data_IF_572595815226
#
_entry.id   IF_572595815226
#
_cell.length_a   1.000
_cell.length_b   1.000
_cell.length_c   1.000
_cell.angle_alpha   90.00
_cell.angle_beta   90.00
_cell.angle_gamma   90.00
#
_symmetry.space_group_name_H-M   'P 1'
#
loop_
_entity.id
_entity.type
_entity.pdbx_description
1 polymer ?
#
# COMPACT_ATOMS: atom_id res chain seq x y z
N UNK A 1 6.42 22.62 -3.70
CA UNK A 1 7.40 22.12 -4.29
C UNK A 1 9.12 23.14 -4.15
N UNK A 2 8.61 24.11 -4.29
CA UNK A 2 10.47 25.40 -4.20
C UNK A 2 10.29 25.07 -2.34
N UNK A 3 9.10 25.25 -1.68
CA UNK A 3 9.21 25.17 -0.20
C UNK A 3 10.18 24.21 0.24
N UNK A 4 9.76 22.27 -0.06
CA UNK A 4 10.25 21.61 0.20
C UNK A 4 11.89 21.32 -0.15
N UNK A 5 12.46 21.95 -1.60
CA UNK A 5 13.76 21.39 -1.99
C UNK A 5 14.45 22.66 -1.20
N UNK A 6 13.87 23.94 -1.00
CA UNK A 6 14.65 24.99 -0.23
C UNK A 6 14.69 24.31 1.93
N UNK A 7 14.43 23.33 1.87
CA UNK A 7 14.64 22.29 3.42
C UNK A 7 15.60 21.06 3.06
N UNK A 8 15.67 21.01 1.85
CA UNK A 8 17.39 20.24 1.70
C UNK A 8 16.32 18.94 1.85
N UNK A 9 15.04 18.39 1.68
CA UNK A 9 14.11 17.46 1.57
C UNK A 9 14.44 16.61 0.58
N UNK A 10 14.51 15.10 -0.06
CA UNK A 10 14.36 14.62 -1.31
C UNK A 10 12.92 14.14 -1.07
N UNK A 11 12.38 13.95 -2.11
CA UNK A 11 10.89 13.50 -2.56
C UNK A 11 10.64 12.22 -3.10
N UNK A 12 10.34 11.61 -2.98
CA UNK A 12 9.95 9.92 -4.01
C UNK A 12 8.29 10.30 -3.97
N UNK A 13 7.41 10.45 -4.86
CA UNK A 13 6.30 10.21 -4.87
C UNK A 13 5.48 9.78 -6.21
N UNK A 14 4.62 8.84 -6.57
CA UNK A 14 3.95 9.03 -7.65
C UNK A 14 3.16 9.61 -8.33
N UNK A 15 3.06 10.10 -9.60
CA UNK A 15 2.22 10.83 -10.48
C UNK A 15 0.96 10.42 -10.76
N UNK A 16 -0.18 10.91 -10.36
CA UNK A 16 -1.68 10.78 -10.51
C UNK A 16 -1.82 10.43 -12.47
N UNK A 17 -2.15 9.19 -12.60
CA UNK A 17 -2.66 9.00 -14.08
C UNK A 17 -3.82 9.87 -14.61
N UNK A 18 -3.98 10.80 -14.05
CA UNK A 18 -5.39 11.40 -14.55
C UNK A 18 -4.84 12.84 -15.29
N UNK A 19 -3.59 13.16 -14.69
CA UNK A 19 -2.88 14.80 -14.86
C UNK A 19 -2.40 14.70 -16.27
N UNK A 20 -3.35 15.64 -17.25
CA UNK A 20 -2.86 15.56 -18.47
C UNK A 20 -1.18 15.38 -18.76
N UNK A 21 -0.21 16.32 -18.18
CA UNK A 21 1.04 16.33 -18.04
C UNK A 21 1.55 14.76 -18.48
N UNK A 22 1.43 13.58 -17.43
CA UNK A 22 1.17 12.29 -16.92
C UNK A 22 0.77 11.53 -18.33
N UNK A 23 -0.25 11.79 -18.81
CA UNK A 23 -1.05 11.26 -19.73
C UNK A 23 -0.19 11.29 -21.00
N UNK A 24 0.57 12.50 -21.24
CA UNK A 24 1.70 12.76 -22.82
C UNK A 24 2.49 12.34 -22.46
N UNK A 25 3.40 12.13 -21.08
CA UNK A 25 4.73 11.24 -20.97
C UNK A 25 4.57 9.55 -21.14
N UNK A 26 3.25 8.96 -20.61
CA UNK A 26 2.58 7.78 -20.79
C UNK A 26 2.82 7.32 -22.30
N UNK A 27 1.78 8.45 -22.94
CA UNK A 27 1.67 8.22 -24.94
C UNK A 27 2.70 8.46 -25.50
N UNK A 28 3.76 9.27 -24.81
CA UNK A 28 5.46 9.47 -25.89
C UNK A 28 6.46 8.32 -25.61
N UNK A 29 6.89 8.00 -23.96
CA UNK A 29 8.20 8.05 -23.30
C UNK A 29 8.42 6.09 -23.74
N UNK A 30 8.99 6.13 -24.65
CA UNK A 30 9.20 4.14 -24.61
C UNK A 30 10.02 3.66 -23.83
N UNK A 31 9.38 2.60 -22.97
CA UNK A 31 10.36 2.06 -21.86
C UNK A 31 10.61 0.56 -22.35
N UNK A 32 11.88 0.23 -23.02
CA UNK A 32 12.22 -0.93 -23.58
C UNK A 32 11.85 -2.34 -22.29
N UNK A 33 11.52 -3.67 -22.63
CA UNK A 33 11.20 -4.18 -22.00
C UNK A 33 12.76 -4.86 -22.12
N UNK A 34 13.82 -4.67 -21.21
CA UNK A 34 15.18 -6.09 -21.53
C UNK A 34 16.22 -5.31 -20.50
N UNK A 35 17.43 -6.39 -20.52
CA UNK A 35 18.18 -6.84 -19.07
C UNK A 35 18.35 -5.06 -18.30
N UNK A 36 18.69 -4.21 -19.31
CA UNK A 36 18.87 -2.49 -18.68
C UNK A 36 17.82 -2.06 -18.01
N UNK A 37 17.00 -2.09 -18.28
CA UNK A 37 15.21 -1.68 -17.70
C UNK A 37 15.15 -2.63 -16.64
N UNK A 38 15.36 -3.37 -16.34
CA UNK A 38 15.41 -4.73 -15.32
C UNK A 38 15.15 -4.05 -14.18
N UNK A 39 14.05 -4.23 -13.18
CA UNK A 39 14.30 -3.91 -11.57
C UNK A 39 14.13 -5.34 -11.03
N UNK A 40 13.01 -5.54 -11.20
CA UNK A 40 12.25 -6.90 -10.22
C UNK A 40 11.39 -7.88 -10.72
N UNK A 41 11.25 -8.97 -10.71
CA UNK A 41 10.33 -10.22 -11.02
C UNK A 41 8.95 -9.98 -9.64
N UNK A 42 8.18 -9.99 -10.32
CA UNK A 42 6.88 -10.38 -9.57
C UNK A 42 6.23 -11.64 -9.91
N UNK A 43 5.43 -11.62 -9.00
CA UNK A 43 4.65 -13.06 -9.31
C UNK A 43 3.73 -13.37 -10.93
N UNK A 44 3.48 -12.94 -11.12
CA UNK A 44 2.97 -13.08 -12.75
C UNK A 44 3.71 -12.25 -13.92
N UNK A 45 4.81 -11.44 -13.57
CA UNK A 45 5.65 -10.98 -14.45
C UNK A 45 7.15 -10.51 -14.02
N UNK A 46 7.17 -8.88 -14.59
CA UNK A 46 8.36 -7.95 -14.26
C UNK A 46 8.27 -7.17 -13.89
N UNK A 47 9.23 -5.61 -13.24
CA UNK A 47 8.83 -4.46 -13.59
C UNK A 47 10.34 -3.87 -14.06
N UNK A 48 10.06 -2.76 -15.67
CA UNK A 48 11.02 -2.73 -15.70
C UNK A 48 10.89 -0.99 -15.54
N UNK A 49 11.98 -0.28 -15.57
CA UNK A 49 11.93 1.37 -15.30
C UNK A 49 13.09 2.07 -15.42
N UNK A 50 13.05 2.99 -16.40
CA UNK A 50 13.77 3.95 -16.83
C UNK A 50 13.70 5.18 -16.52
N UNK A 51 14.73 6.48 -16.66
CA UNK A 51 14.88 7.80 -16.30
C UNK A 51 14.06 8.27 -17.42
N UNK A 52 13.50 8.98 -17.70
CA UNK A 52 12.73 10.34 -19.12
C UNK A 52 12.63 11.50 -18.13
N UNK A 53 13.36 12.72 -19.18
CA UNK A 53 12.99 13.99 -19.04
C UNK A 53 11.81 14.11 -19.75
N UNK A 54 10.81 14.88 -18.91
CA UNK A 54 9.44 15.77 -19.63
C UNK A 54 9.00 16.97 -18.80
N UNK A 55 8.52 17.48 -19.38
CA UNK A 55 8.12 18.55 -18.60
C UNK A 55 7.01 18.50 -17.48
N UNK A 56 7.21 19.02 -16.34
CA UNK A 56 5.84 18.72 -15.41
C UNK A 56 6.07 20.49 -14.80
N UNK A 57 4.69 20.62 -15.06
CA UNK A 57 4.80 22.12 -13.99
C UNK A 57 5.62 23.33 -14.64
N UNK A 58 5.48 23.66 -15.81
CA UNK A 58 6.20 24.20 -16.64
C UNK A 58 7.17 24.35 -16.74
N UNK A 59 8.11 23.25 -15.93
CA UNK A 59 9.65 22.68 -15.55
C UNK A 59 10.02 21.34 -16.18
N UNK A 60 11.04 21.70 -16.76
CA UNK A 60 11.83 20.05 -17.28
C UNK A 60 12.43 19.48 -16.43
N UNK A 61 11.59 18.67 -15.61
CA UNK A 61 12.38 17.15 -14.66
C UNK A 61 12.68 16.04 -15.21
N UNK A 62 13.40 15.26 -14.36
CA UNK A 62 13.65 13.58 -14.70
C UNK A 62 12.61 13.45 -13.66
N UNK A 63 11.76 12.31 -14.42
CA UNK A 63 10.98 11.26 -13.70
C UNK A 63 11.37 9.68 -13.98
N UNK A 64 11.10 8.32 -13.55
CA UNK A 64 10.87 7.12 -13.53
C UNK A 64 9.55 6.77 -14.07
N UNK A 65 10.48 5.87 -15.31
CA UNK A 65 8.59 5.43 -15.60
C UNK A 65 8.94 4.25 -15.40
N UNK A 66 8.05 3.58 -14.88
CA UNK A 66 8.14 1.91 -14.48
C UNK A 66 6.89 1.29 -15.30
N UNK A 67 6.79 -0.31 -15.67
CA UNK A 67 5.72 -0.99 -16.00
C UNK A 67 5.45 -1.50 -14.91
N UNK A 68 4.40 -2.32 -14.55
CA UNK A 68 4.48 -3.54 -13.44
C UNK A 68 3.01 -4.35 -14.45
N UNK A 69 3.53 -5.47 -15.25
CA UNK A 69 2.78 -6.84 -15.89
C UNK A 69 1.24 -6.80 -15.31
N UNK A 70 1.24 -7.25 -13.78
CA UNK A 70 0.45 -7.90 -13.54
C UNK A 70 -0.83 -6.20 -12.99
N UNK A 71 -0.48 -5.35 -12.84
CA UNK A 71 -1.73 -4.10 -13.24
C UNK A 71 -1.74 -3.91 -15.01
N UNK A 72 -0.22 -4.06 -15.58
CA UNK A 72 -1.29 -4.13 -17.24
C UNK A 72 -2.12 -5.22 -17.38
N UNK A 73 -2.21 -6.19 -16.65
CA UNK A 73 -3.50 -7.06 -16.83
C UNK A 73 -4.72 -7.20 -16.54
N UNK A 74 -4.17 -6.84 -15.42
CA UNK A 74 -5.70 -6.19 -14.80
C UNK A 74 -6.57 -4.58 -15.40
N UNK A 75 -5.74 -3.20 -15.60
CA UNK A 75 -6.19 -2.61 -16.03
C UNK A 75 -6.91 -3.19 -17.73
N UNK A 76 -6.28 -4.22 -18.35
CA UNK A 76 -7.07 -4.35 -19.88
C UNK A 76 -8.31 -5.25 -19.50
N UNK A 77 -7.94 -6.24 -18.34
CA UNK A 77 -9.58 -6.89 -17.73
C UNK A 77 -10.30 -6.05 -17.45
N UNK A 78 -10.44 -5.07 -16.79
CA UNK A 78 -11.01 -4.10 -16.26
C UNK A 78 -11.83 -3.55 -16.88
N UNK A 79 -10.99 -2.59 -17.70
CA UNK A 79 -11.26 -2.34 -19.43
C UNK A 79 -12.17 -3.47 -20.15
N UNK A 80 -11.86 -3.94 -20.56
CA UNK A 80 -12.42 -4.87 -21.33
C UNK A 80 -13.60 -5.84 -21.42
N UNK A 81 -13.91 -6.17 -19.38
CA UNK A 81 -14.82 -6.64 -18.98
C UNK A 81 -16.33 -5.33 -18.87
N UNK A 82 -15.83 -3.94 -18.17
CA UNK A 82 -16.58 -2.89 -18.47
C UNK A 82 -17.19 -2.73 -19.98
N UNK A 83 -16.32 -2.82 -21.06
CA UNK A 83 -16.44 -2.16 -22.47
C UNK A 83 -17.49 -3.51 -23.10
N UNK A 84 -17.22 -4.78 -22.68
CA UNK A 84 -18.68 -5.85 -22.80
C UNK A 84 -19.33 -5.77 -22.51
N UNK A 85 -19.76 -5.18 -21.02
CA UNK A 85 -20.99 -4.98 -20.22
C UNK A 85 -21.76 -4.04 -20.85
N UNK A 86 -20.91 -3.10 -21.15
CA UNK A 86 -21.86 -1.68 -21.86
C UNK A 86 -22.12 -1.57 -23.10
N UNK A 87 -21.63 -2.88 -24.11
CA UNK A 87 -21.84 -3.13 -25.28
C UNK A 87 -23.20 -4.08 -25.38
N UNK A 88 -23.73 -5.36 -24.38
CA UNK A 88 -24.70 -5.77 -24.10
C UNK A 88 -26.00 -4.91 -23.64
N UNK A 89 -25.97 -4.21 -22.53
CA UNK A 89 -26.32 -2.90 -22.43
C UNK A 89 -27.05 -2.23 -23.84
N UNK A 90 -26.47 -1.40 -24.25
CA UNK A 90 -26.55 -0.97 -25.67
C UNK A 90 -27.07 -1.42 -26.40
N UNK A 91 -27.07 -2.87 -26.65
CA UNK A 91 -27.91 -3.67 -27.83
C UNK A 91 -29.44 -4.11 -27.01
N UNK A 92 -29.38 -4.16 -25.46
CA UNK A 92 -30.45 -4.30 -25.02
C UNK A 92 -31.02 -3.02 -24.82
N UNK A 93 -30.58 -1.81 -24.64
CA UNK A 93 -31.52 -0.74 -24.54
C UNK A 93 -31.77 -0.18 -26.15
N UNK A 94 -31.25 -1.02 -27.58
CA UNK A 94 -31.36 -0.29 -28.41
C UNK A 94 -32.07 -1.20 -29.20
N UNK A 95 -33.10 -2.33 -28.41
CA UNK A 95 -34.28 -2.84 -28.89
C UNK A 95 -35.45 -2.34 -28.07
N UNK A 96 -35.39 -2.17 -26.33
CA UNK A 96 -36.09 -0.94 -25.43
C UNK A 96 -36.57 -0.42 -25.86
N UNK A 97 -35.69 0.45 -26.56
CA UNK A 97 -35.74 2.66 -26.55
C UNK A 97 -36.88 2.56 -27.70
N UNK A 98 -37.23 1.56 -28.14
CA UNK A 98 -37.92 1.91 -29.83
C UNK A 98 -39.04 2.73 -29.74
N UNK A 99 -39.41 2.56 -28.60
CA UNK A 99 -40.62 3.30 -27.75
C UNK A 99 -40.44 4.39 -27.17
N UNK A 100 -39.34 4.72 -26.96
CA UNK A 100 -39.02 5.75 -25.55
C UNK A 100 -38.77 7.36 -25.70
N UNK A 101 -38.86 8.40 -25.52
CA UNK A 101 -38.86 9.56 -25.46
C UNK A 101 -37.18 10.07 -25.56
N UNK A 102 -36.94 10.46 -26.60
CA UNK A 102 -35.43 10.82 -27.27
C UNK A 102 -34.66 11.21 -25.49
N UNK A 103 -35.08 12.43 -24.34
CA UNK A 103 -34.56 12.51 -23.49
C UNK A 103 -34.08 11.44 -22.66
N UNK A 104 -35.17 10.27 -22.24
CA UNK A 104 -35.10 9.21 -21.58
C UNK A 104 -34.53 8.33 -22.26
N UNK A 105 -34.11 8.72 -23.34
CA UNK A 105 -32.88 7.23 -24.64
C UNK A 105 -31.73 8.06 -23.73
N UNK A 106 -31.50 9.69 -24.16
CA UNK A 106 -30.01 10.04 -24.14
C UNK A 106 -29.35 9.57 -22.82
N UNK A 107 -30.66 9.74 -21.39
CA UNK A 107 -30.45 9.63 -20.01
C UNK A 107 -29.76 8.16 -19.76
N UNK A 108 -30.65 7.55 -20.49
CA UNK A 108 -30.27 5.97 -20.29
C UNK A 108 -29.44 5.16 -21.08
N UNK A 109 -28.32 6.26 -22.30
CA UNK A 109 -27.11 6.00 -22.85
C UNK A 109 -26.45 6.09 -22.24
N UNK A 110 -26.43 7.82 -21.42
CA UNK A 110 -25.28 8.17 -20.91
C UNK A 110 -24.91 7.59 -19.01
N UNK A 111 -26.23 7.32 -18.41
CA UNK A 111 -25.95 6.12 -17.34
C UNK A 111 -25.45 4.65 -17.62
N UNK A 112 -25.81 4.23 -19.25
CA UNK A 112 -25.06 2.78 -19.08
C UNK A 112 -23.64 3.18 -20.15
N UNK A 113 -23.13 3.99 -20.39
CA UNK A 113 -21.76 4.67 -20.89
C UNK A 113 -20.97 5.10 -19.64
N UNK A 114 -21.55 5.57 -18.74
CA UNK A 114 -20.74 6.20 -17.73
C UNK A 114 -19.46 6.92 -17.98
N UNK A 115 -18.32 6.22 -17.31
CA UNK A 115 -16.90 7.14 -17.24
C UNK A 115 -16.08 6.74 -18.70
N UNK A 116 -16.70 5.19 -19.11
CA UNK A 116 -16.36 4.89 -20.83
C UNK A 116 -16.68 5.67 -21.58
N UNK A 117 -17.07 6.56 -21.40
CA UNK A 117 -17.85 7.64 -23.30
C UNK A 117 -16.58 7.79 -24.15
N UNK A 118 -15.25 7.80 -23.63
CA UNK A 118 -14.06 8.02 -24.98
C UNK A 118 -13.97 6.72 -25.36
N UNK A 119 -14.23 6.00 -25.14
CA UNK A 119 -14.53 4.66 -25.69
C UNK A 119 -15.56 3.90 -26.77
N UNK A 120 -16.72 4.45 -26.50
CA UNK A 120 -17.94 3.86 -27.28
C UNK A 120 -18.49 5.32 -28.72
N UNK A 121 -18.51 4.95 -29.59
CA UNK A 121 -19.29 5.85 -30.29
C UNK A 121 -20.92 5.57 -30.46
N UNK A 122 -21.77 6.22 -29.74
CA UNK A 122 -23.37 6.20 -30.18
C UNK A 122 -23.54 7.28 -30.84
N UNK A 123 -24.90 6.95 -31.60
CA UNK A 123 -25.36 7.48 -32.83
C UNK A 123 -26.90 7.24 -32.85
N UNK A 124 -27.50 8.24 -32.43
CA UNK A 124 -29.41 8.35 -32.59
C UNK A 124 -29.38 8.44 -33.96
N UNK A 125 -29.94 7.91 -34.82
CA UNK A 125 -30.39 7.74 -36.19
C UNK A 125 -31.97 8.27 -36.23
N UNK A 126 -32.73 9.59 -36.53
CA UNK A 126 -33.84 9.88 -36.77
C UNK A 126 -34.44 9.86 -38.54
N UNK A 127 -34.91 8.75 -38.60
CA UNK A 127 -35.16 8.28 -40.20
C UNK A 127 -36.28 7.03 -40.27
N UNK A 128 -37.35 7.57 -39.56
CA UNK A 128 -38.36 6.17 -40.11
C UNK A 128 -39.10 6.44 -38.53
N UNK A 129 -40.49 5.44 -38.91
CA UNK A 129 -41.63 5.25 -37.94
C UNK A 129 -40.48 5.16 -36.59
N UNK A 130 -39.59 4.86 -36.03
CA UNK A 130 -38.85 4.19 -34.81
C UNK A 130 -37.53 4.50 -34.92
N UNK A 131 -37.16 5.43 -33.63
CA UNK A 131 -35.52 5.53 -33.63
C UNK A 131 -34.88 4.14 -33.24
N UNK A 132 -33.63 4.38 -34.02
CA UNK A 132 -32.40 3.26 -33.97
C UNK A 132 -31.28 3.73 -33.38
N UNK A 133 -30.86 2.87 -32.09
CA UNK A 133 -29.07 3.19 -31.86
C UNK A 133 -28.36 2.59 -32.67
N UNK A 134 -27.42 3.54 -33.60
CA UNK A 134 -26.22 3.01 -33.61
C UNK A 134 -25.13 2.64 -32.93
N UNK A 135 -24.78 1.83 -32.34
CA UNK A 135 -22.88 2.00 -31.34
C UNK A 135 -21.96 1.35 -32.05
N UNK A 136 -20.90 1.57 -32.00
CA UNK A 136 -19.31 1.23 -31.94
C UNK A 136 -18.40 1.40 -31.04
N UNK A 137 -17.66 0.40 -30.97
CA UNK A 137 -15.93 0.85 -30.36
C UNK A 137 -14.96 1.72 -30.97
N UNK A 138 -14.78 2.41 -29.95
CA UNK A 138 -13.50 3.39 -30.95
C UNK A 138 -12.14 2.70 -30.72
N UNK A 139 -11.86 1.84 -31.27
CA UNK A 139 -10.37 0.90 -31.03
C UNK A 139 -9.17 1.78 -30.91
N UNK A 140 -8.87 3.03 -31.89
CA UNK A 140 -8.27 3.81 -31.43
C UNK A 140 -8.17 4.26 -30.15
N UNK A 141 -9.34 4.70 -29.74
CA UNK A 141 -9.00 4.85 -28.15
C UNK A 141 -8.39 4.13 -26.95
N UNK A 142 -9.01 2.89 -27.76
CA UNK A 142 -8.76 1.73 -26.32
C UNK A 142 -7.37 0.93 -26.60
N UNK A 143 -6.56 1.14 -28.47
CA UNK A 143 -5.59 1.18 -28.68
C UNK A 143 -4.32 2.31 -27.90
N UNK A 144 -4.93 3.46 -27.79
CA UNK A 144 -4.32 4.10 -26.98
C UNK A 144 -4.01 4.32 -25.15
N UNK A 145 -5.57 3.64 -25.01
CA UNK A 145 -5.27 3.17 -23.29
C UNK A 145 -4.91 1.96 -23.11
N UNK A 146 -4.97 1.07 -24.08
CA UNK A 146 -3.66 0.07 -23.95
C UNK A 146 -1.74 -0.25 -23.68
N UNK A 147 -1.82 1.30 -24.23
CA UNK A 147 -0.32 1.68 -24.27
C UNK A 147 -0.18 2.61 -23.08
N UNK A 148 -1.08 2.23 -22.07
CA UNK A 148 -0.82 3.51 -20.91
C UNK A 148 -1.23 2.12 -20.20
N UNK A 149 -1.27 0.92 -20.02
CA UNK A 149 -1.93 0.05 -19.29
C UNK A 149 -0.56 -0.70 -18.10
N UNK A 150 -1.14 -0.79 -16.66
CA UNK A 150 0.35 -1.16 -16.33
C UNK A 150 1.29 0.71 -15.74
N UNK A 151 1.26 1.19 -16.97
CA UNK A 151 2.32 2.29 -17.04
C UNK A 151 2.42 3.00 -15.81
N UNK A 152 3.04 3.94 -15.04
CA UNK A 152 3.09 4.44 -13.91
C UNK A 152 4.61 5.56 -14.29
N UNK A 153 4.25 6.85 -13.14
CA UNK A 153 5.77 7.63 -13.16
C UNK A 153 6.00 7.94 -12.26
N UNK A 154 6.75 8.20 -11.97
CA UNK A 154 7.11 8.12 -10.29
C UNK A 154 8.78 9.69 -10.47
N UNK A 155 8.35 10.79 -9.38
CA UNK A 155 8.97 11.80 -9.41
C UNK A 155 9.80 11.63 -8.07
N UNK A 156 11.56 11.55 -8.72
CA UNK A 156 11.94 11.27 -7.67
C UNK A 156 13.07 13.17 -7.82
N UNK A 157 13.41 13.53 -6.68
CA UNK A 157 14.10 14.54 -6.48
C UNK A 157 15.76 14.00 -6.40
N UNK A 158 15.85 13.13 -5.44
CA UNK A 158 17.46 12.86 -5.77
C UNK A 158 18.10 12.51 -6.75
N UNK A 159 18.92 12.53 -7.61
CA UNK A 159 19.70 12.62 -8.59
C UNK A 159 20.82 11.19 -8.89
N UNK A 160 20.76 10.79 -7.31
CA UNK A 160 22.27 9.93 -7.12
C UNK A 160 21.34 8.42 -7.48
N UNK A 161 19.69 8.18 -7.34
CA UNK A 161 19.09 7.19 -7.20
C UNK A 161 18.84 6.58 -8.88
N UNK A 162 19.21 5.40 -9.20
CA UNK A 162 19.12 4.44 -10.57
C UNK A 162 17.56 4.35 -10.21
N UNK A 163 16.90 4.40 -11.76
CA UNK A 163 15.81 3.86 -12.32
C UNK A 163 15.11 2.90 -11.39
N UNK A 164 15.88 2.07 -11.18
CA UNK A 164 15.34 0.50 -10.34
C UNK A 164 15.10 0.86 -8.93
N UNK A 165 16.28 1.46 -8.29
CA UNK A 165 15.95 1.89 -6.63
C UNK A 165 15.38 2.77 -6.42
N UNK A 166 14.92 3.97 -7.48
CA UNK A 166 13.73 5.01 -6.95
C UNK A 166 12.56 4.10 -7.17
N UNK A 167 12.14 2.71 -7.74
CA UNK A 167 11.29 1.46 -7.85
C UNK A 167 11.26 1.02 -7.10
N UNK A 168 11.98 0.62 -6.65
CA UNK A 168 12.34 -0.38 -5.61
C UNK A 168 11.45 0.48 -4.07
N UNK A 169 12.71 1.39 -4.03
CA UNK A 169 12.24 2.20 -2.91
C UNK A 169 10.72 2.03 -2.33
N UNK A 170 10.19 3.18 -3.72
CA UNK A 170 8.92 3.57 -4.30
C UNK A 170 7.85 1.85 -3.63
N UNK A 171 7.68 1.30 -4.13
CA UNK A 171 7.19 -0.10 -4.01
C UNK A 171 7.55 -0.58 -2.20
N UNK A 172 8.31 -0.79 -1.94
CA UNK A 172 8.65 -1.11 -0.66
C UNK A 172 7.91 -0.20 0.22
N UNK A 173 7.61 0.96 0.02
CA UNK A 173 6.24 1.96 0.98
C UNK A 173 5.29 0.78 1.35
N UNK A 174 5.03 -0.11 0.54
CA UNK A 174 4.15 -1.06 1.27
C UNK A 174 4.41 -1.84 2.65
N UNK A 175 6.05 -2.01 2.77
CA UNK A 175 6.48 -2.61 4.27
C UNK A 175 5.59 -1.43 5.18
N UNK A 176 6.23 0.28 4.63
CA UNK A 176 5.53 0.88 5.71
C UNK A 176 4.19 1.27 5.97
N UNK A 177 3.56 0.70 5.27
CA UNK A 177 2.23 0.51 4.80
C UNK A 177 1.30 -0.71 5.84
N UNK A 178 2.04 -1.71 5.65
CA UNK A 178 2.06 -2.57 6.57
C UNK A 178 2.31 -2.41 8.15
N UNK A 179 3.42 -2.23 7.91
CA UNK A 179 4.00 -1.36 9.44
C UNK A 179 3.15 -0.93 9.93
N UNK A 180 2.23 0.06 9.20
CA UNK A 180 1.31 1.16 10.18
C UNK A 180 -0.06 0.50 10.36
N UNK A 181 0.18 -0.88 9.59
CA UNK A 181 -1.39 -2.02 9.92
C UNK A 181 -0.95 -2.41 11.11
N UNK A 182 0.12 -3.14 11.25
CA UNK A 182 0.26 -4.13 12.06
C UNK A 182 0.45 -3.08 13.41
N UNK A 183 1.01 -1.72 13.27
CA UNK A 183 0.99 -0.53 14.37
C UNK A 183 -0.59 -0.31 14.55
N UNK A 184 -1.42 -0.46 13.96
CA UNK A 184 -2.89 -0.37 14.21
C UNK A 184 -3.84 -1.49 14.43
N UNK A 185 -3.70 -2.81 14.58
CA UNK A 185 -4.51 -3.87 14.37
C UNK A 185 -3.57 -5.05 15.86
N UNK A 186 -2.60 -4.70 15.46
CA UNK A 186 -2.05 -5.60 16.67
C UNK A 186 -1.35 -4.75 18.12
N UNK A 187 -0.90 -3.64 18.22
CA UNK A 187 -0.72 -3.05 19.09
C UNK A 187 -1.49 -2.06 20.02
N UNK A 188 -3.08 -2.27 19.33
CA UNK A 188 -4.09 -1.41 19.87
C UNK A 188 -4.02 0.08 19.89
N UNK A 189 -2.70 1.03 19.67
CA UNK A 189 -2.24 2.29 19.76
C UNK A 189 -3.53 2.31 19.01
N UNK A 190 -4.75 3.12 19.35
CA UNK A 190 -6.10 3.59 18.72
C UNK A 190 -5.36 5.43 18.21
N UNK A 191 -5.80 5.49 17.33
CA UNK A 191 -5.13 6.87 16.35
C UNK A 191 -6.15 7.79 17.28
N UNK A 192 -5.19 8.02 18.49
CA UNK A 192 -5.83 9.66 19.14
C UNK A 192 -5.44 10.45 18.12
N UNK A 193 -6.72 11.30 17.85
CA UNK A 193 -7.17 12.57 16.90
C UNK A 193 -6.21 13.89 18.04
N UNK A 194 -4.43 14.07 17.69
CA UNK A 194 -4.03 14.92 18.29
C UNK A 194 -4.15 15.75 17.03
N UNK A 195 -4.11 17.48 17.69
CA UNK A 195 -4.06 18.06 17.19
C UNK A 195 -3.26 19.39 17.52
N UNK A 196 -2.29 18.58 18.15
CA UNK A 196 -1.13 19.84 18.41
C UNK A 196 -0.16 19.14 18.20
N UNK A 197 0.77 19.63 17.05
CA UNK A 197 2.18 19.29 16.77
C UNK A 197 3.19 18.14 17.72
N UNK A 198 3.49 18.84 18.74
CA UNK A 198 4.18 18.23 19.76
C UNK A 198 3.23 16.90 20.10
N UNK A 199 2.36 16.72 20.67
CA UNK A 199 1.65 15.36 20.46
C UNK A 199 1.93 14.67 19.44
N UNK A 200 1.56 15.05 18.30
CA UNK A 200 1.71 14.26 17.23
C UNK A 200 2.86 13.72 17.05
N UNK A 201 3.96 14.55 17.15
CA UNK A 201 5.71 13.69 17.29
C UNK A 201 5.87 13.01 18.22
N UNK A 202 5.17 13.01 19.29
CA UNK A 202 5.51 12.18 20.79
C UNK A 202 4.80 10.65 20.37
N UNK A 203 3.62 10.86 19.78
CA UNK A 203 2.64 9.57 19.75
C UNK A 203 3.30 8.59 18.27
N UNK A 204 3.36 9.91 17.50
CA UNK A 204 4.81 8.76 16.30
C UNK A 204 5.71 8.34 17.01
N UNK A 205 7.01 8.73 17.42
CA UNK A 205 7.74 8.55 18.21
C UNK A 205 7.36 7.27 19.16
N UNK A 206 6.28 6.77 20.13
CA UNK A 206 5.88 6.01 20.24
C UNK A 206 5.51 4.74 19.31
N UNK A 207 4.97 4.76 18.63
CA UNK A 207 4.34 3.62 18.03
C UNK A 207 5.52 3.39 16.70
N UNK A 208 6.76 3.93 16.70
CA UNK A 208 8.15 4.13 16.05
C UNK A 208 8.58 2.88 16.79
N UNK A 209 8.89 3.17 18.32
CA UNK A 209 9.37 2.35 19.11
C UNK A 209 8.69 0.74 19.42
N UNK A 210 7.17 0.83 19.45
CA UNK A 210 6.10 0.31 19.85
C UNK A 210 6.61 -1.17 18.26
N UNK A 211 6.35 -0.32 17.23
CA UNK A 211 6.85 -1.15 16.04
C UNK A 211 8.40 -1.98 16.12
N UNK A 212 9.25 -1.23 16.54
CA UNK A 212 10.70 -1.33 16.63
C UNK A 212 10.93 -3.05 17.92
N UNK A 213 10.32 -2.62 18.85
CA UNK A 213 9.98 -3.80 19.78
C UNK A 213 9.80 -5.30 19.47
N UNK A 214 8.38 -4.89 18.79
CA UNK A 214 7.51 -6.33 18.18
C UNK A 214 8.61 -6.33 16.70
N UNK A 215 9.09 -5.87 16.12
CA UNK A 215 10.01 -6.68 14.93
C UNK A 215 11.18 -7.36 15.82
N UNK A 216 12.16 -6.81 17.11
CA UNK A 216 13.16 -7.09 17.35
C UNK A 216 12.64 -8.55 18.29
N UNK A 217 11.12 -8.49 18.77
CA UNK A 217 10.55 -9.74 19.68
C UNK A 217 10.99 -10.73 18.68
N UNK A 218 10.02 -10.83 17.09
CA UNK A 218 10.04 -11.70 15.98
C UNK A 218 10.68 -12.14 15.33
N UNK A 219 11.90 -11.22 15.11
CA UNK A 219 13.28 -11.18 14.79
C UNK A 219 14.25 -12.30 15.90
N UNK A 220 14.24 -12.13 16.95
CA UNK A 220 14.86 -12.92 18.02
C UNK A 220 13.76 -14.21 18.13
N UNK A 221 12.56 -14.35 18.06
CA UNK A 221 11.89 -15.80 17.99
C UNK A 221 12.20 -16.46 16.84
N UNK A 222 12.07 -16.15 15.69
CA UNK A 222 12.75 -16.24 14.47
C UNK A 222 14.01 -17.12 14.44
N UNK A 223 14.92 -16.71 14.99
CA UNK A 223 16.12 -17.22 15.56
C UNK A 223 16.35 -18.47 16.78
N UNK A 224 15.34 -18.13 17.16
CA UNK A 224 14.77 -19.35 18.52
C UNK A 224 14.24 -20.02 17.48
N UNK A 225 14.12 -20.18 16.28
CA UNK A 225 13.58 -21.69 15.59
C UNK A 225 12.09 -22.02 15.36
N UNK A 226 11.31 -20.14 15.70
CA UNK A 226 10.01 -20.60 15.63
C UNK A 226 9.52 -20.27 13.80
N UNK A 227 8.91 -20.71 13.36
CA UNK A 227 8.59 -20.60 12.06
C UNK A 227 8.26 -19.44 11.54
N UNK A 228 8.55 -19.46 10.50
CA UNK A 228 7.84 -17.87 9.90
C UNK A 228 6.20 -18.26 9.67
N UNK A 229 5.59 -18.71 9.17
CA UNK A 229 4.07 -18.89 9.58
C UNK A 229 3.58 -19.10 10.20
N UNK A 230 3.80 -19.40 11.32
CA UNK A 230 3.48 -19.25 13.10
C UNK A 230 4.14 -18.31 14.15
N UNK A 231 5.24 -17.51 13.48
CA UNK A 231 5.54 -16.76 14.24
C UNK A 231 4.69 -15.52 14.79
N UNK A 232 3.61 -15.14 14.04
CA UNK A 232 2.62 -13.89 13.99
C UNK A 232 2.34 -14.13 15.47
N UNK A 233 0.90 -15.48 14.98
CA UNK A 233 0.49 -15.87 16.08
C UNK A 233 1.07 -16.66 17.76
N UNK A 234 2.49 -17.20 17.38
CA UNK A 234 2.68 -17.23 18.48
C UNK A 234 3.98 -16.00 19.51
N UNK A 235 4.02 -14.97 18.65
CA UNK A 235 4.39 -13.74 19.14
C UNK A 235 3.71 -12.58 20.04
N UNK A 236 2.20 -12.90 19.71
CA UNK A 236 1.16 -12.11 20.15
C UNK A 236 0.66 -12.98 21.22
N UNK A 237 0.17 -14.54 21.47
CA UNK A 237 0.48 -15.32 22.65
C UNK A 237 1.27 -15.06 23.19
N UNK A 238 2.45 -14.93 23.14
CA UNK A 238 3.77 -15.08 24.05
C UNK A 238 3.50 -13.35 25.18
N UNK A 239 3.20 -12.70 24.20
CA UNK A 239 2.92 -11.21 24.68
C UNK A 239 1.71 -11.28 25.82
N UNK A 240 0.40 -11.93 25.46
CA UNK A 240 -0.64 -11.82 26.20
C UNK A 240 -0.15 -12.48 27.51
N UNK A 241 0.71 -13.98 27.60
CA UNK A 241 1.08 -14.66 28.54
C UNK A 241 1.76 -13.77 29.12
N UNK A 242 2.83 -13.13 28.28
CA UNK A 242 3.79 -12.37 29.52
C UNK A 242 3.29 -11.01 30.23
N UNK A 243 1.93 -10.47 29.46
CA UNK A 243 0.77 -9.25 30.26
C UNK A 243 0.29 -9.93 31.56
N UNK A 244 0.39 -11.21 32.06
CA UNK A 244 -0.27 -11.58 32.95
C UNK A 244 0.55 -11.97 33.85
N UNK A 245 1.84 -11.91 33.88
CA UNK A 245 2.94 -12.30 35.12
C UNK A 245 2.90 -10.51 35.36
N UNK A 246 2.89 -10.65 37.11
CA UNK A 246 3.03 -10.16 37.96
C UNK A 246 3.93 -10.23 38.98
N UNK A 247 4.71 -9.17 39.19
CA UNK A 247 5.97 -9.16 39.76
C UNK A 247 5.57 -8.14 41.26
N UNK A 248 6.07 -9.64 42.17
CA UNK A 248 6.08 -9.28 43.72
C UNK A 248 7.01 -9.60 44.33
N UNK A 249 7.35 -8.28 45.40
CA UNK A 249 8.26 -8.14 45.94
C UNK A 249 7.84 -8.52 47.70
N UNK A 250 8.30 -10.02 47.80
CA UNK A 250 7.96 -10.61 49.15
C UNK A 250 9.64 -10.06 50.37
N UNK A 251 8.47 -9.52 51.37
CA UNK A 251 9.31 -9.32 52.80
C UNK A 251 9.49 -10.54 53.64
N UNK A 252 10.58 -11.34 54.05
CA UNK A 252 10.82 -12.41 54.80
C UNK A 252 11.61 -11.84 55.88
N UNK A 253 11.26 -11.07 57.49
CA UNK A 253 12.12 -10.36 58.10
C UNK A 253 13.20 -9.39 57.37
N UNK A 254 14.50 -9.59 57.20
CA UNK A 254 15.43 -9.01 56.99
C UNK A 254 15.74 -9.38 55.16
N UNK A 255 14.71 -10.05 54.52
CA UNK A 255 15.61 -10.40 53.59
C UNK A 255 13.78 -10.04 52.30
N UNK A 256 14.69 -9.41 51.36
CA UNK A 256 13.27 -8.94 50.03
C UNK A 256 13.98 -10.10 48.98
N UNK A 257 12.71 -10.39 48.16
CA UNK A 257 12.85 -11.36 47.34
C UNK A 257 11.68 -10.86 45.89
N UNK A 258 12.05 -10.86 44.78
CA UNK A 258 11.07 -10.67 43.92
C UNK A 258 10.68 -11.88 43.67
N UNK A 259 9.46 -11.97 43.49
CA UNK A 259 8.78 -13.20 43.03
C UNK A 259 7.69 -13.40 41.62
N UNK A 260 7.70 -13.87 41.04
CA UNK A 260 6.81 -13.42 39.43
C UNK A 260 5.89 -14.81 39.35
N UNK A 261 4.95 -14.06 39.60
CA UNK A 261 3.37 -15.10 39.70
C UNK A 261 3.19 -14.99 38.03
N UNK A 262 1.81 -16.21 37.92
CA UNK A 262 1.73 -16.65 36.36
C UNK A 262 2.36 -17.25 35.19
N UNK A 263 3.98 -17.49 35.50
CA UNK A 263 4.43 -17.99 34.94
C UNK A 263 4.69 -19.20 34.37
N UNK A 264 4.13 -19.25 33.99
CA UNK A 264 3.48 -20.34 32.93
C UNK A 264 4.61 -21.35 32.73
N UNK A 265 4.46 -22.80 31.96
CA UNK A 265 5.80 -23.32 31.25
C UNK A 265 5.86 -23.01 29.68
N UNK A 266 4.93 -22.42 28.91
CA UNK A 266 4.90 -21.83 27.51
C UNK A 266 5.45 -20.44 27.95
N UNK A 267 5.29 -19.33 29.32
CA UNK A 267 6.00 -18.32 29.09
C UNK A 267 7.50 -18.95 29.34
N UNK A 268 8.02 -19.44 29.88
CA UNK A 268 9.46 -19.98 29.81
C UNK A 268 10.20 -21.23 28.67
N UNK A 269 9.27 -21.33 28.40
CA UNK A 269 9.71 -21.82 26.39
C UNK A 269 9.91 -20.61 25.67
N UNK A 270 8.85 -19.58 25.67
CA UNK A 270 9.25 -18.59 25.06
C UNK A 270 10.52 -17.70 25.36
N UNK A 271 11.03 -17.65 26.56
CA UNK A 271 11.93 -17.05 27.37
C UNK A 271 13.26 -17.67 26.58
N UNK A 272 13.13 -18.95 27.02
CA UNK A 272 13.98 -20.07 26.53
C UNK A 272 14.45 -19.77 24.67
N UNK A 273 13.36 -19.72 24.21
CA UNK A 273 13.63 -19.24 22.36
C UNK A 273 13.98 -17.83 22.49
N UNK A 274 13.59 -17.12 23.00
CA UNK A 274 14.35 -15.53 23.17
C UNK A 274 15.93 -15.86 23.51
N UNK A 275 16.25 -16.65 23.87
CA UNK A 275 17.65 -16.88 24.76
C UNK A 275 17.77 -15.92 26.05
N UNK A 276 16.84 -15.67 26.58
CA UNK A 276 16.39 -14.93 27.37
C UNK A 276 15.84 -15.86 28.77
N UNK A 277 16.71 -16.44 29.46
CA UNK A 277 15.59 -17.76 30.04
C UNK A 277 15.30 -17.42 31.41
N UNK A 278 16.59 -16.56 32.14
CA UNK A 278 16.24 -15.91 33.33
C UNK A 278 15.92 -14.70 33.46
N UNK A 279 15.26 -14.31 32.68
CA UNK A 279 14.80 -12.77 32.28
C UNK A 279 13.38 -12.76 33.97
N UNK A 280 13.18 -13.84 34.23
CA UNK A 280 11.99 -13.81 35.01
C UNK A 280 12.59 -15.14 36.31
N UNK A 281 14.21 -14.46 36.36
CA UNK A 281 14.75 -15.46 37.94
C UNK A 281 13.97 -15.05 39.11
N UNK A 282 13.85 -15.99 40.03
CA UNK A 282 13.70 -15.13 41.47
C UNK A 282 15.12 -15.04 42.38
N UNK A 283 15.36 -14.06 42.88
CA UNK A 283 16.59 -13.31 43.43
C UNK A 283 16.19 -12.81 44.40
N UNK A 284 17.02 -12.64 45.59
CA UNK A 284 17.59 -11.96 46.70
C UNK A 284 17.37 -10.61 46.10
N UNK A 285 16.77 -9.49 46.60
CA UNK A 285 17.66 -8.36 46.60
C UNK A 285 18.04 -8.19 47.96
N UNK A 286 19.75 -7.41 47.77
CA UNK A 286 20.03 -6.49 48.98
C UNK A 286 19.12 -5.36 49.24
N UNK A 287 18.47 -5.77 50.14
CA UNK A 287 17.72 -4.15 50.88
C UNK A 287 18.45 -3.14 51.25
N UNK A 288 18.41 -2.24 50.74
CA UNK A 288 19.00 -0.97 51.54
C UNK A 288 18.66 -0.89 52.83
N UNK A 289 19.19 -0.67 53.86
CA UNK A 289 18.94 -0.24 55.27
C UNK A 289 18.28 0.51 55.80
N UNK A 290 17.35 -0.15 56.65
CA UNK A 290 16.16 0.52 57.09
C UNK A 290 16.21 2.31 57.09
N UNK A 291 15.47 3.26 56.99
CA UNK A 291 15.82 4.61 57.54
C UNK A 291 15.65 4.05 58.94
N UNK A 292 16.25 4.61 59.75
CA UNK A 292 16.14 4.96 61.57
C UNK A 292 15.50 5.75 62.01
#
# INVERSE_FOLDING_TARGET
>A
MEEVQGAGWQLLGGLPRSTREVREILDTAKLPENPSTFVQKTRTGAIYATKVRARLWKAEREVVLYTNAEHAMDDRVERDQALATIGKALTTLSEKGKTWAEGKLHAAIEEVIGEWAEFVKVRVRRGGATPRIGWSFRDRAIRRAARRDGKYVLLCTDPRLSAAEVVEQYLGKDFVEKAFRTLKTGIEVEPVRHRRERRVRAYLFVCGLAYRLEMALRWKLLEGGVKSEDVAEYQERLLEELGRVERTEVRLGAQARTWYLNVTERVREGLRRLKEPDLLAEGPMIAPPLPT
#
